data_IF_038623410149
#
_entry.id   IF_038623410149
#
_cell.length_a   1.000
_cell.length_b   1.000
_cell.length_c   1.000
_cell.angle_alpha   90.00
_cell.angle_beta   90.00
_cell.angle_gamma   90.00
#
_symmetry.space_group_name_H-M   'P 1'
#
loop_
_entity.id
_entity.type
_entity.pdbx_description
1 polymer ?
#
# COMPACT_ATOMS: atom_id res chain seq x y z
N UNK A 1 14.00 -4.88 10.15
CA UNK A 1 14.43 -5.05 9.21
C UNK A 1 13.71 -4.61 7.87
N UNK A 2 14.86 -3.69 7.14
CA UNK A 2 14.53 -4.09 5.22
C UNK A 2 15.45 -4.25 4.45
N UNK A 3 15.21 -4.02 3.28
CA UNK A 3 16.47 -4.68 2.32
C UNK A 3 15.79 -3.53 1.12
N UNK A 4 16.74 -2.24 0.47
CA UNK A 4 16.28 -1.36 -0.84
C UNK A 4 16.94 -2.10 -1.71
N UNK A 5 16.60 -1.63 -2.99
CA UNK A 5 17.59 -2.07 -4.23
C UNK A 5 17.23 -1.43 -5.55
N UNK A 6 18.11 -0.58 -6.13
CA UNK A 6 18.32 -0.35 -7.24
C UNK A 6 19.27 -0.70 -8.37
N UNK A 7 18.36 -1.15 -9.55
CA UNK A 7 19.14 -1.50 -10.78
C UNK A 7 18.94 -1.36 -11.53
N UNK A 8 19.72 -0.77 -12.93
CA UNK A 8 19.19 -0.33 -14.12
C UNK A 8 18.68 -1.82 -15.25
N UNK A 9 17.85 -1.23 -15.58
CA UNK A 9 17.55 -2.34 -16.79
C UNK A 9 18.29 -2.72 -17.48
N UNK A 10 17.77 -4.22 -17.95
CA UNK A 10 18.82 -4.72 -18.48
C UNK A 10 19.15 -6.63 -17.54
N UNK A 11 20.49 -6.43 -17.85
CA UNK A 11 20.80 -8.16 -16.77
C UNK A 11 20.18 -7.66 -15.74
N UNK A 12 20.22 -6.54 -15.16
CA UNK A 12 20.13 -6.93 -12.90
C UNK A 12 18.92 -6.98 -13.53
N UNK A 13 18.34 -6.03 -13.91
CA UNK A 13 16.61 -5.79 -13.61
C UNK A 13 15.64 -5.99 -15.24
N UNK A 14 14.73 -5.76 -15.22
CA UNK A 14 13.34 -5.94 -15.92
C UNK A 14 12.42 -6.11 -15.69
N UNK A 15 11.26 -5.07 -16.10
CA UNK A 15 9.76 -5.22 -16.06
C UNK A 15 9.21 -5.32 -17.75
N UNK A 16 8.51 -6.36 -17.53
CA UNK A 16 7.90 -6.08 -18.84
C UNK A 16 6.68 -5.39 -19.06
N UNK A 17 6.03 -4.93 -19.97
CA UNK A 17 4.70 -4.00 -20.21
C UNK A 17 3.21 -4.70 -20.66
N UNK A 18 3.41 -5.90 -21.33
CA UNK A 18 2.25 -6.73 -21.23
C UNK A 18 1.78 -7.61 -20.57
N UNK A 19 2.68 -7.70 -19.40
CA UNK A 19 2.42 -9.05 -18.48
C UNK A 19 3.01 -8.76 -17.22
N UNK A 20 2.98 -9.47 -15.78
CA UNK A 20 2.95 -9.12 -14.40
C UNK A 20 4.53 -10.04 -14.73
N UNK A 21 5.49 -9.21 -15.44
CA UNK A 21 7.38 -9.79 -14.79
C UNK A 21 7.67 -8.50 -14.68
N UNK A 22 8.10 -9.14 -13.42
CA UNK A 22 9.18 -7.84 -12.64
C UNK A 22 10.29 -8.29 -11.97
N UNK A 23 11.72 -8.31 -11.88
CA UNK A 23 12.54 -8.92 -11.46
C UNK A 23 13.81 -7.52 -11.19
N UNK A 24 14.55 -7.52 -10.15
CA UNK A 24 15.04 -6.95 -9.77
C UNK A 24 16.40 -7.77 -8.89
N UNK A 25 17.12 -8.09 -9.66
CA UNK A 25 18.65 -9.39 -9.13
C UNK A 25 17.72 -10.46 -8.86
N UNK A 26 18.13 -11.28 -7.82
CA UNK A 26 16.95 -12.71 -7.01
C UNK A 26 15.89 -12.03 -6.45
N UNK A 27 15.09 -10.60 -6.78
CA UNK A 27 13.96 -10.54 -6.15
C UNK A 27 13.23 -10.79 -7.99
N UNK A 28 12.21 -11.01 -7.55
CA UNK A 28 10.86 -11.44 -8.54
C UNK A 28 9.73 -11.67 -8.48
N UNK A 29 8.56 -10.64 -9.18
CA UNK A 29 7.08 -11.02 -9.15
C UNK A 29 6.81 -11.15 -10.47
N UNK A 30 6.08 -12.51 -10.72
CA UNK A 30 6.12 -13.09 -11.67
C UNK A 30 4.25 -13.73 -12.19
N UNK A 31 3.78 -13.08 -12.89
CA UNK A 31 2.63 -13.98 -13.39
C UNK A 31 2.51 -15.18 -14.40
N UNK A 32 2.44 -16.48 -14.05
CA UNK A 32 2.69 -17.59 -14.65
C UNK A 32 0.92 -17.86 -15.13
N UNK A 33 1.10 -17.66 -16.24
CA UNK A 33 -0.61 -17.42 -17.28
C UNK A 33 -0.77 -18.83 -17.48
N UNK A 34 -0.26 -19.93 -17.35
CA UNK A 34 -0.88 -21.12 -17.24
C UNK A 34 -2.14 -21.59 -16.20
N UNK A 35 -1.04 -20.93 -14.53
CA UNK A 35 -2.04 -21.36 -13.46
C UNK A 35 -2.55 -20.06 -13.07
N UNK A 36 -2.70 -18.89 -13.75
CA UNK A 36 -3.04 -18.01 -13.28
C UNK A 36 -2.55 -17.47 -11.56
N UNK A 37 -1.65 -17.90 -11.37
CA UNK A 37 -0.68 -17.71 -10.07
C UNK A 37 0.13 -16.61 -10.59
N UNK A 38 -0.10 -16.03 -9.04
CA UNK A 38 1.88 -15.00 -8.83
C UNK A 38 2.93 -15.83 -8.37
N UNK A 39 4.17 -15.89 -8.97
CA UNK A 39 4.89 -16.22 -8.14
C UNK A 39 5.92 -15.13 -7.56
N UNK A 40 6.02 -15.32 -6.53
CA UNK A 40 6.95 -14.11 -5.55
C UNK A 40 8.58 -14.62 -4.97
N UNK A 41 9.30 -13.88 -5.75
CA UNK A 41 10.27 -14.53 -4.35
C UNK A 41 11.42 -13.17 -4.34
N UNK A 42 11.62 -13.06 -2.90
CA UNK A 42 12.42 -11.71 -2.35
C UNK A 42 13.12 -11.94 -1.14
N UNK A 43 14.33 -11.18 -0.78
CA UNK A 43 14.84 -11.67 -0.24
C UNK A 43 15.03 -10.43 0.97
N UNK A 44 15.45 -10.15 2.12
CA UNK A 44 15.87 -9.14 3.00
C UNK A 44 17.48 -9.38 3.63
N UNK A 45 18.38 -8.87 2.85
CA UNK A 45 19.49 -8.67 3.07
C UNK A 45 19.98 -10.62 2.92
N UNK A 46 20.68 -11.19 4.21
CA UNK A 46 20.76 -12.41 4.51
C UNK A 46 20.27 -13.21 4.93
N UNK A 47 19.04 -12.43 5.98
CA UNK A 47 18.55 -12.91 7.23
C UNK A 47 17.19 -13.95 6.85
N UNK A 48 16.82 -13.09 5.15
CA UNK A 48 14.86 -13.76 5.11
C UNK A 48 15.35 -14.07 3.67
N UNK A 49 14.36 -15.06 3.37
CA UNK A 49 13.86 -15.41 2.13
C UNK A 49 12.35 -15.54 2.36
N UNK A 50 11.93 -14.59 1.02
CA UNK A 50 10.26 -15.10 0.86
C UNK A 50 10.11 -16.12 -0.49
N UNK A 51 9.41 -17.29 -0.45
CA UNK A 51 8.63 -17.58 -1.76
C UNK A 51 7.56 -17.61 -2.09
N UNK A 52 6.98 -17.11 -2.29
CA UNK A 52 4.93 -17.17 -1.93
C UNK A 52 4.39 -17.46 -3.77
N UNK A 53 3.35 -18.33 -3.30
CA UNK A 53 2.90 -18.07 -4.29
C UNK A 53 1.32 -17.46 -4.28
N UNK A 54 0.65 -16.67 -4.82
CA UNK A 54 -0.56 -16.14 -4.99
C UNK A 54 -1.48 -16.29 -5.42
N UNK A 55 -2.44 -16.48 -5.65
CA UNK A 55 -4.10 -16.90 -6.25
C UNK A 55 -4.73 -15.76 -5.60
N UNK A 56 -5.16 -14.97 -6.90
CA UNK A 56 -6.17 -13.88 -7.63
C UNK A 56 -7.93 -14.90 -6.32
N UNK A 57 -8.31 -14.50 -5.31
CA UNK A 57 -9.41 -14.57 -4.72
C UNK A 57 -10.71 -14.01 -5.06
N UNK A 58 -10.49 -12.64 -6.34
CA UNK A 58 -11.23 -12.00 -6.53
C UNK A 58 -10.51 -11.12 -8.19
N UNK A 59 -11.32 -10.72 -9.03
CA UNK A 59 -11.30 -10.03 -10.10
C UNK A 59 -10.41 -8.81 -9.63
N UNK A 60 -9.54 -8.79 -10.86
CA UNK A 60 -8.92 -7.54 -10.53
C UNK A 60 -9.91 -6.13 -10.77
N UNK A 61 -9.86 -5.25 -9.75
CA UNK A 61 -10.55 -4.07 -9.89
C UNK A 61 -9.62 -2.70 -10.65
N UNK A 62 -9.99 -1.80 -11.31
CA UNK A 62 -9.19 -0.69 -11.50
C UNK A 62 -10.58 0.52 -11.19
N UNK A 63 -9.76 1.43 -10.01
CA UNK A 63 -9.94 2.41 -9.76
C UNK A 63 -10.54 3.73 -10.82
N UNK A 64 -11.16 4.56 -10.20
CA UNK A 64 -11.26 5.58 -10.34
C UNK A 64 -12.52 5.62 -11.60
N UNK A 65 -12.43 6.98 -12.30
CA UNK A 65 -13.29 6.96 -13.54
C UNK A 65 -12.64 6.55 -15.06
N UNK A 66 -12.90 5.82 -15.45
CA UNK A 66 -12.57 4.74 -17.02
C UNK A 66 -11.54 4.77 -16.44
N UNK A 67 -11.05 3.78 -15.94
CA UNK A 67 -9.61 3.40 -15.12
C UNK A 67 -8.79 4.81 -15.07
N UNK A 68 -9.11 5.92 -14.97
CA UNK A 68 -8.41 7.11 -14.13
C UNK A 68 -8.80 7.67 -12.66
N UNK A 69 -7.62 7.66 -11.80
CA UNK A 69 -7.52 7.82 -10.46
C UNK A 69 -7.15 8.94 -10.39
N UNK A 70 -7.81 9.76 -9.71
CA UNK A 70 -7.52 11.69 -9.73
C UNK A 70 -6.88 11.62 -8.08
N UNK A 71 -5.65 12.08 -8.20
CA UNK A 71 -4.62 12.67 -6.69
C UNK A 71 -4.66 13.74 -6.29
N UNK A 72 -5.10 14.67 -7.62
CA UNK A 72 -5.24 16.33 -7.09
C UNK A 72 -5.69 16.95 -7.93
N UNK A 73 -6.26 18.39 -8.19
CA UNK A 73 -6.95 19.30 -8.47
C UNK A 73 -6.24 19.45 -10.08
N UNK A 74 -4.70 19.53 -10.56
CA UNK A 74 -4.16 19.43 -11.64
C UNK A 74 -5.21 18.33 -12.59
N UNK A 75 -5.05 18.27 -13.69
CA UNK A 75 -5.21 17.42 -14.91
C UNK A 75 -4.00 15.85 -14.58
N UNK A 76 -3.36 16.77 -14.46
CA UNK A 76 -2.12 15.37 -14.14
C UNK A 76 -1.79 14.64 -13.52
N UNK A 77 -2.07 15.51 -12.23
CA UNK A 77 -2.48 14.60 -10.73
C UNK A 77 -3.21 13.61 -11.08
N UNK A 78 -2.96 12.22 -11.47
CA UNK A 78 -3.41 11.26 -11.63
C UNK A 78 -3.47 10.31 -12.41
N UNK A 79 -3.66 9.02 -12.21
CA UNK A 79 -3.20 7.46 -12.18
C UNK A 79 -3.63 6.43 -12.92
N UNK A 80 -2.93 5.96 -13.72
CA UNK A 80 -4.04 4.28 -13.58
C UNK A 80 -3.76 3.44 -12.58
N UNK A 81 -4.41 3.13 -12.27
CA UNK A 81 -4.56 2.33 -10.63
C UNK A 81 -5.39 0.63 -11.04
N UNK A 82 -5.08 -0.12 -11.05
CA UNK A 82 -5.23 -1.71 -10.85
C UNK A 82 -4.79 -2.49 -9.56
N UNK A 83 -5.59 -3.16 -9.32
CA UNK A 83 -5.49 -3.67 -7.97
C UNK A 83 -6.41 -5.20 -8.41
N UNK A 84 -5.55 -6.24 -7.73
CA UNK A 84 -5.89 -7.29 -7.03
C UNK A 84 -5.78 -7.32 -5.40
N UNK A 85 -7.22 -7.10 -4.66
CA UNK A 85 -7.49 -6.73 -3.63
C UNK A 85 -7.44 -7.64 -2.79
N UNK A 86 -7.70 -8.92 -3.46
CA UNK A 86 -7.41 -10.05 -2.35
C UNK A 86 -6.69 -11.46 -2.89
N UNK A 87 -5.69 -11.77 -2.73
CA UNK A 87 -4.97 -12.69 -3.23
C UNK A 87 -4.30 -14.15 -1.73
N UNK A 88 -5.24 -14.75 -1.75
CA UNK A 88 -4.99 -16.26 -1.20
C UNK A 88 -3.26 -16.43 -0.97
N UNK A 89 -2.49 -16.31 -0.62
CA UNK A 89 -1.05 -16.63 0.07
C UNK A 89 -0.58 -17.79 0.54
N UNK A 90 0.28 -18.63 -0.23
CA UNK A 90 0.97 -19.76 0.25
C UNK A 90 2.38 -19.98 0.30
N UNK A 91 2.99 -21.08 0.33
CA UNK A 91 4.73 -20.71 0.37
C UNK A 91 5.55 -21.45 1.84
N UNK A 92 6.72 -20.20 1.50
CA UNK A 92 7.63 -20.36 3.08
C UNK A 92 8.51 -18.58 2.89
N UNK A 93 8.64 -18.82 4.00
CA UNK A 93 9.32 -17.99 4.69
C UNK A 93 10.87 -18.47 5.42
N UNK A 94 11.72 -18.15 4.74
CA UNK A 94 12.83 -18.67 5.75
C UNK A 94 13.21 -17.47 6.45
N UNK A 95 13.90 -17.71 7.92
CA UNK A 95 14.61 -16.38 8.65
C UNK A 95 15.79 -17.25 9.23
N UNK A 96 16.95 -16.82 9.21
CA UNK A 96 18.18 -17.63 9.27
C UNK A 96 18.03 -18.83 8.63
N UNK A 97 18.33 -20.17 9.52
CA UNK A 97 18.15 -20.86 9.31
C UNK A 97 16.62 -21.89 8.65
N UNK A 98 16.25 -21.16 10.05
CA UNK A 98 14.46 -21.65 9.93
C UNK A 98 13.83 -21.53 8.41
N UNK A 99 12.95 -22.59 7.92
CA UNK A 99 12.00 -22.46 7.09
C UNK A 99 10.78 -22.58 7.44
N UNK A 100 9.65 -22.31 7.37
CA UNK A 100 8.24 -22.07 8.01
C UNK A 100 7.32 -22.01 6.42
N UNK A 101 6.64 -23.17 6.59
CA UNK A 101 5.65 -22.85 5.92
C UNK A 101 4.37 -21.90 6.20
N UNK A 102 3.98 -21.28 5.60
CA UNK A 102 3.52 -19.97 5.46
C UNK A 102 1.43 -20.00 4.72
N UNK A 103 0.53 -19.56 5.06
CA UNK A 103 -0.69 -19.15 4.55
C UNK A 103 -0.89 -17.36 5.07
N UNK A 104 -1.71 -16.91 4.32
CA UNK A 104 -2.40 -15.98 4.47
C UNK A 104 -2.69 -14.87 3.77
N UNK A 105 -3.22 -13.78 3.44
CA UNK A 105 -3.72 -13.04 2.07
C UNK A 105 -2.81 -11.55 1.66
N UNK A 106 -2.94 -11.48 0.93
CA UNK A 106 -1.98 -10.31 0.88
C UNK A 106 -2.93 -9.38 -0.43
N UNK A 107 -2.29 -8.24 -0.77
CA UNK A 107 -2.90 -7.06 -1.83
C UNK A 107 -2.17 -6.22 -2.18
N UNK A 108 -2.24 -6.49 -3.78
CA UNK A 108 -0.91 -6.21 -4.57
C UNK A 108 -1.72 -4.72 -5.72
N UNK A 109 -0.97 -3.32 -5.41
CA UNK A 109 -1.44 -2.74 -6.27
C UNK A 109 -0.89 -2.63 -7.79
N UNK A 110 -0.87 -2.12 -8.53
CA UNK A 110 -0.27 -1.80 -10.02
C UNK A 110 -0.92 -0.42 -10.27
N UNK A 111 0.47 0.48 -10.61
CA UNK A 111 -0.22 2.18 -10.49
C UNK A 111 0.86 2.50 -11.34
N UNK A 112 0.26 3.39 -12.33
CA UNK A 112 1.07 3.89 -13.46
C UNK A 112 0.91 5.41 -13.49
N UNK A 113 2.03 6.24 -13.59
CA UNK A 113 1.52 7.84 -13.81
C UNK A 113 2.63 8.35 -14.17
N UNK A 114 1.88 9.84 -14.60
CA UNK A 114 3.61 10.79 -15.17
C UNK A 114 3.86 11.96 -13.96
N UNK A 115 2.51 12.33 -12.85
CA UNK A 115 3.16 12.60 -11.60
C UNK A 115 2.64 12.06 -10.46
N UNK A 116 3.32 12.20 -9.16
CA UNK A 116 2.46 11.60 -7.66
C UNK A 116 2.26 12.61 -6.98
N UNK A 117 2.55 13.85 -6.99
CA UNK A 117 2.03 14.50 -6.01
C UNK A 117 1.57 16.33 -6.69
N UNK A 118 0.54 17.04 -6.50
CA UNK A 118 0.12 17.86 -6.86
C UNK A 118 1.03 19.34 -5.64
N UNK A 119 0.94 20.44 -6.64
CA UNK A 119 1.16 21.37 -5.70
C UNK A 119 0.10 21.85 -4.26
N UNK A 120 1.33 22.02 -3.23
CA UNK A 120 0.57 22.49 -1.85
C UNK A 120 0.05 20.83 -1.39
N UNK A 121 0.67 19.80 -2.01
CA UNK A 121 0.68 18.45 -0.68
C UNK A 121 1.71 17.96 0.01
N UNK A 122 1.76 18.15 1.25
CA UNK A 122 2.96 17.30 1.59
C UNK A 122 3.08 15.99 1.78
N UNK A 123 1.84 15.14 1.27
CA UNK A 123 2.35 13.63 1.42
C UNK A 123 0.72 12.90 1.32
N UNK A 124 0.86 11.46 1.41
CA UNK A 124 -0.03 10.84 1.82
C UNK A 124 -0.72 9.71 2.68
N UNK A 125 -1.81 9.53 3.36
CA UNK A 125 -1.95 8.46 3.88
C UNK A 125 -2.30 7.45 3.09
N UNK A 126 -2.34 6.12 3.23
CA UNK A 126 -3.31 4.91 2.31
C UNK A 126 -3.62 4.14 3.25
N UNK A 127 -4.57 3.04 3.00
CA UNK A 127 -4.75 2.20 3.61
C UNK A 127 -5.25 0.88 2.63
N UNK A 128 -4.82 -0.35 2.49
CA UNK A 128 -5.46 -1.30 2.07
C UNK A 128 -6.32 -2.10 3.27
N UNK A 129 -7.61 -2.01 3.28
CA UNK A 129 -8.24 -3.02 4.60
C UNK A 129 -8.96 -4.26 3.75
N UNK A 130 -8.81 -5.16 4.49
CA UNK A 130 -9.26 -6.79 4.13
C UNK A 130 -10.30 -7.22 5.16
N UNK A 131 -11.20 -6.56 4.95
CA UNK A 131 -12.13 -7.53 6.00
C UNK A 131 -12.78 -8.99 6.08
N UNK A 132 -12.98 -9.33 7.28
CA UNK A 132 -13.60 -10.72 6.79
C UNK A 132 -14.27 -11.31 6.76
N UNK A 133 -15.19 -10.52 6.38
CA UNK A 133 -16.80 -10.71 5.74
C UNK A 133 -16.22 -10.74 4.54
N UNK A 134 -15.08 -10.37 3.52
CA UNK A 134 -14.92 -10.76 2.37
C UNK A 134 -15.03 -9.59 1.42
N UNK A 135 -15.67 -8.45 2.12
CA UNK A 135 -15.36 -6.93 1.50
C UNK A 135 -13.60 -6.44 1.76
N UNK A 136 -13.73 -5.27 1.02
CA UNK A 136 -12.36 -4.53 1.13
C UNK A 136 -12.57 -3.06 1.19
N UNK A 137 -11.64 -2.42 1.87
CA UNK A 137 -11.59 -0.91 1.63
C UNK A 137 -10.55 -0.61 0.73
N UNK A 138 -10.07 -0.01 -0.24
CA UNK A 138 -8.74 1.11 -0.35
C UNK A 138 -9.15 2.83 -0.19
N UNK A 139 -8.48 3.00 0.68
CA UNK A 139 -8.83 4.64 1.04
C UNK A 139 -7.16 5.21 1.28
N UNK A 140 -7.41 6.67 0.55
CA UNK A 140 -6.08 7.37 0.70
C UNK A 140 -6.61 8.78 1.14
N UNK A 141 -5.55 9.39 1.84
CA UNK A 141 -6.05 11.02 2.31
C UNK A 141 -4.58 11.75 1.68
N UNK A 142 -4.96 12.51 0.49
CA UNK A 142 -4.14 13.09 0.34
C UNK A 142 -3.63 14.68 1.14
N UNK A 143 -2.40 14.57 1.60
CA UNK A 143 -2.37 15.57 3.05
C UNK A 143 -1.91 17.22 2.12
N UNK A 144 -2.37 18.10 3.10
CA UNK A 144 -2.14 19.48 1.84
C UNK A 144 -0.92 19.98 3.09
N UNK A 145 0.18 20.72 2.79
CA UNK A 145 0.80 21.34 3.87
C UNK A 145 0.54 22.29 5.02
N UNK A 146 -0.87 22.26 4.44
CA UNK A 146 -1.83 23.34 5.77
C UNK A 146 -2.06 22.01 6.97
N UNK A 147 -1.84 20.42 6.25
CA UNK A 147 -2.54 19.80 7.32
C UNK A 147 -4.00 19.45 6.97
N UNK A 148 -4.47 19.68 6.26
CA UNK A 148 -5.98 19.59 5.87
C UNK A 148 -5.89 18.27 4.60
N UNK A 149 -7.08 17.97 4.46
CA UNK A 149 -7.26 16.74 3.18
C UNK A 149 -7.43 17.80 2.01
N UNK A 150 -6.76 16.81 0.76
CA UNK A 150 -7.17 17.75 -0.54
C UNK A 150 -8.47 16.71 -0.54
N UNK A 151 -9.03 17.52 -1.53
CA UNK A 151 -10.99 17.15 -2.11
C UNK A 151 -10.39 15.87 -3.14
N UNK A 152 -9.04 15.70 -3.17
CA UNK A 152 -8.84 14.19 -4.47
C UNK A 152 -8.75 13.28 -3.26
N UNK A 153 -8.78 12.83 -2.03
CA UNK A 153 -8.99 12.17 -1.50
C UNK A 153 -10.31 11.09 -1.65
N UNK A 154 -9.99 10.02 -1.26
CA UNK A 154 -11.16 8.83 -1.69
C UNK A 154 -11.23 7.61 -1.11
N UNK A 155 -12.00 6.87 -0.53
CA UNK A 155 -12.09 6.21 0.19
C UNK A 155 -13.64 5.04 -0.93
N UNK A 156 -12.61 3.94 -1.30
CA UNK A 156 -13.29 2.56 -2.25
C UNK A 156 -13.71 1.47 -1.20
N UNK A 157 -15.08 1.39 -1.70
CA UNK A 157 -15.49 -0.10 -1.12
C UNK A 157 -14.92 -0.98 -1.97
N UNK A 158 -14.55 -2.16 -1.78
CA UNK A 158 -14.57 -3.36 -2.90
C UNK A 158 -15.56 -3.99 -2.53
N UNK A 159 -16.66 -4.66 -2.85
CA UNK A 159 -17.91 -5.47 -2.53
C UNK A 159 -17.50 -6.69 -2.90
N UNK A 160 -18.05 -7.96 -2.59
CA UNK A 160 -17.57 -9.23 -2.50
C UNK A 160 -17.63 -10.01 -3.71
N UNK A 161 -18.25 -8.96 -4.94
CA UNK A 161 -18.37 -9.21 -6.52
C UNK A 161 -17.37 -8.50 -7.10
N UNK A 162 -16.86 -7.89 -6.23
CA UNK A 162 -15.66 -6.90 -6.94
C UNK A 162 -15.88 -5.49 -7.56
N UNK A 163 -17.55 -5.17 -7.59
CA UNK A 163 -18.40 -3.93 -7.56
C UNK A 163 -17.23 -2.78 -6.59
N UNK A 164 -17.02 -1.78 -7.33
CA UNK A 164 -16.72 -0.54 -6.73
C UNK A 164 -17.43 0.52 -5.80
N UNK A 165 -17.32 1.31 -5.14
CA UNK A 165 -18.02 2.56 -4.44
C UNK A 165 -17.32 3.35 -3.93
N UNK A 166 -17.28 4.14 -4.49
CA UNK A 166 -16.18 5.23 -4.30
C UNK A 166 -17.15 6.47 -2.90
N UNK A 167 -16.77 6.71 -2.45
CA UNK A 167 -16.91 8.02 -0.99
C UNK A 167 -16.13 8.53 -1.40
N UNK A 168 -16.20 9.92 -1.30
CA UNK A 168 -15.41 11.58 -1.63
C UNK A 168 -14.88 11.67 -0.14
N UNK A 169 -13.69 12.53 -0.20
CA UNK A 169 -12.92 13.29 0.60
C UNK A 169 -13.48 13.98 2.13
N UNK A 170 -15.40 14.67 1.53
CA UNK A 170 -16.05 14.87 2.71
C UNK A 170 -17.45 13.96 3.04
N UNK A 171 -17.41 12.55 2.74
CA UNK A 171 -17.98 11.10 3.12
C UNK A 171 -17.12 10.45 4.25
N UNK A 172 -16.09 10.20 4.41
CA UNK A 172 -15.35 9.75 5.37
C UNK A 172 -14.40 10.80 5.74
N UNK A 173 -13.91 10.15 7.34
CA UNK A 173 -12.58 10.85 8.35
C UNK A 173 -11.80 10.27 8.47
N UNK A 174 -10.72 10.80 8.18
CA UNK A 174 -9.24 10.61 9.12
C UNK A 174 -8.50 10.88 10.16
N UNK A 175 -8.41 10.30 11.23
CA UNK A 175 -8.11 10.43 12.46
C UNK A 175 -7.20 9.92 12.74
N UNK A 176 -5.83 10.59 13.23
CA UNK A 176 -5.15 9.97 14.40
C UNK A 176 -5.37 9.73 15.59
N UNK A 177 -5.16 8.54 15.89
CA UNK A 177 -5.74 8.12 17.43
C UNK A 177 -4.11 7.99 18.53
N UNK A 178 -3.12 7.74 17.89
CA UNK A 178 -1.86 8.39 18.70
C UNK A 178 -1.09 8.07 17.68
N UNK A 179 0.36 8.38 17.81
CA UNK A 179 1.65 8.91 17.39
C UNK A 179 2.91 8.20 17.69
N UNK A 180 3.77 7.80 16.49
CA UNK A 180 4.83 6.97 16.71
C UNK A 180 6.33 7.75 16.41
N UNK A 181 7.03 8.06 17.26
CA UNK A 181 8.40 8.82 16.74
C UNK A 181 9.42 7.74 15.98
N UNK A 182 10.07 8.15 15.15
CA UNK A 182 11.09 7.16 14.39
C UNK A 182 12.23 7.87 15.50
N UNK A 183 12.93 6.29 15.86
CA UNK A 183 14.37 6.99 16.28
C UNK A 183 15.25 6.98 15.09
N UNK A 184 14.90 6.74 13.81
CA UNK A 184 16.25 6.44 12.76
C UNK A 184 16.27 7.82 11.80
N UNK A 185 15.07 8.22 11.72
CA UNK A 185 14.29 9.63 11.04
C UNK A 185 13.96 10.70 11.90
N UNK A 186 13.88 10.34 13.39
CA UNK A 186 13.09 11.61 14.30
C UNK A 186 11.54 11.97 13.32
N UNK A 187 11.08 11.18 12.52
CA UNK A 187 9.79 11.88 12.00
C UNK A 187 8.82 11.59 13.14
N UNK A 188 7.87 11.96 13.22
CA UNK A 188 6.56 11.60 13.79
C UNK A 188 5.20 10.85 13.01
N UNK A 189 4.96 10.16 12.99
CA UNK A 189 4.09 8.75 12.28
C UNK A 189 2.58 8.79 12.94
N UNK A 190 1.45 8.91 12.48
CA UNK A 190 0.23 8.86 12.94
C UNK A 190 -0.33 7.34 12.61
N UNK A 191 0.61 6.63 13.08
CA UNK A 191 0.62 4.83 12.87
C UNK A 191 -0.57 3.86 13.27
N UNK A 192 -0.90 4.74 14.44
CA UNK A 192 -2.67 4.11 15.09
C UNK A 192 -4.08 5.47 14.64
N UNK A 193 -4.75 5.31 13.65
CA UNK A 193 -5.70 6.14 12.97
C UNK A 193 -7.25 5.07 13.01
N UNK A 194 -8.20 5.98 13.32
CA UNK A 194 -9.46 5.69 13.03
C UNK A 194 -9.90 6.56 11.52
N UNK A 195 -10.73 5.68 10.48
CA UNK A 195 -11.29 6.05 9.73
C UNK A 195 -12.53 5.53 9.97
N UNK A 196 -13.65 6.48 9.94
CA UNK A 196 -15.41 6.90 9.70
C UNK A 196 -15.48 7.17 8.62
N UNK A 197 -16.59 6.10 7.57
CA UNK A 197 -17.30 6.16 6.60
C UNK A 197 -18.81 5.98 7.26
N UNK A 198 -19.90 6.01 6.34
CA UNK A 198 -21.00 5.62 5.61
C UNK A 198 -21.91 5.23 7.42
N UNK A 199 -21.28 5.30 8.65
CA UNK A 199 -21.84 4.71 10.23
C UNK A 199 -20.98 3.78 10.30
N UNK A 200 -20.11 3.11 9.55
CA UNK A 200 -18.60 2.24 9.77
C UNK A 200 -17.18 2.89 10.51
N UNK A 201 -17.03 2.08 11.24
CA UNK A 201 -15.90 2.76 12.09
C UNK A 201 -14.46 1.26 11.80
N UNK A 202 -13.60 1.90 11.44
CA UNK A 202 -12.26 1.19 11.54
C UNK A 202 -11.07 1.43 12.15
N UNK A 203 -10.70 1.32 13.15
CA UNK A 203 -9.77 1.41 13.91
C UNK A 203 -8.77 0.85 13.26
N UNK A 204 -7.57 0.86 13.17
CA UNK A 204 -5.88 0.54 12.50
C UNK A 204 -4.90 0.71 13.26
N UNK A 205 -4.73 -0.38 13.99
CA UNK A 205 -4.08 -0.54 14.99
C UNK A 205 -2.80 -1.38 14.44
N UNK A 206 -1.60 -0.38 14.66
CA UNK A 206 -0.09 -1.50 13.92
C UNK A 206 0.34 -2.13 14.79
N UNK A 207 0.41 -3.44 14.02
CA UNK A 207 0.90 -4.74 14.96
C UNK A 207 2.41 -4.69 15.76
N UNK A 208 3.23 -3.88 15.23
CA UNK A 208 4.40 -3.16 15.37
C UNK A 208 4.86 -2.10 15.18
N UNK A 209 4.84 -1.19 16.24
CA UNK A 209 5.36 0.19 16.37
C UNK A 209 6.26 0.97 15.42
N UNK A 210 7.49 0.20 15.04
CA UNK A 210 8.33 0.59 14.67
C UNK A 210 8.34 -0.16 12.91
N UNK A 211 7.74 0.48 12.42
CA UNK A 211 7.69 -0.12 10.66
C UNK A 211 7.91 0.28 9.87
N UNK A 212 9.13 1.28 10.07
CA UNK A 212 9.62 2.61 9.13
C UNK A 212 10.08 1.65 8.14
N UNK A 213 10.57 1.93 6.98
CA UNK A 213 11.47 2.13 5.65
C UNK A 213 12.42 3.25 5.51
N UNK A 214 13.58 2.94 6.16
CA UNK A 214 14.53 4.45 6.12
C UNK A 214 14.77 5.32 5.00
N UNK A 215 14.47 4.60 3.64
CA UNK A 215 14.70 5.23 2.25
C UNK A 215 15.76 5.41 2.27
N UNK A 216 17.00 4.70 2.54
CA UNK A 216 18.71 4.58 2.03
C UNK A 216 19.15 5.30 0.95
N UNK A 217 18.19 4.11 0.11
CA UNK A 217 18.37 4.44 -1.45
C UNK A 217 17.42 5.83 -2.23
N UNK A 218 16.28 5.82 -1.80
CA UNK A 218 15.06 7.08 -2.20
C UNK A 218 15.36 7.97 -1.89
N UNK A 219 16.08 8.38 -0.83
CA UNK A 219 15.81 9.50 0.30
C UNK A 219 14.61 9.99 0.81
N UNK A 220 13.37 8.76 0.17
CA UNK A 220 12.14 8.97 0.82
C UNK A 220 11.36 7.78 2.00
N UNK A 221 12.19 8.34 3.23
CA UNK A 221 11.07 7.25 4.37
C UNK A 221 10.11 7.05 3.93
N UNK A 222 9.63 5.88 4.31
CA UNK A 222 7.63 5.28 4.08
C UNK A 222 7.90 5.11 5.81
N UNK A 223 6.69 5.14 6.71
CA UNK A 223 6.20 3.78 7.38
C UNK A 223 4.84 2.90 6.66
N UNK A 224 5.39 1.63 6.42
CA UNK A 224 4.68 0.48 6.13
C UNK A 224 4.55 -0.58 6.55
N UNK A 225 3.42 -0.83 7.43
CA UNK A 225 2.91 -1.09 8.72
C UNK A 225 1.83 -1.96 8.61
N UNK A 226 1.78 -3.11 9.09
CA UNK A 226 0.55 -4.26 9.05
C UNK A 226 -0.46 -3.97 9.99
N UNK A 227 -1.45 -3.76 10.29
CA UNK A 227 -2.35 -3.53 11.16
C UNK A 227 -3.91 -4.60 11.65
N UNK A 228 -4.14 -4.81 12.51
CA UNK A 228 -5.43 -4.83 13.03
C UNK A 228 -6.23 -4.15 12.42
N UNK A 229 -7.71 -4.32 12.07
CA UNK A 229 -8.89 -3.83 11.59
C UNK A 229 -9.88 -4.01 13.39
N UNK A 230 -10.22 -3.28 13.64
CA UNK A 230 -10.45 -3.21 14.76
C UNK A 230 -12.61 -1.73 14.43
N UNK A 231 -13.45 -2.35 15.05
CA UNK A 231 -14.76 -1.88 14.71
C UNK A 231 -14.75 -1.07 15.97
N UNK A 232 -16.02 -0.41 16.20
CA UNK A 232 -15.99 0.38 17.63
C UNK A 232 -16.59 -0.24 18.89
N UNK A 233 -16.56 -1.46 18.62
CA UNK A 233 -16.57 -2.24 20.13
C UNK A 233 -15.11 -2.89 20.32
N UNK A 234 -14.43 -2.82 19.56
CA UNK A 234 -12.63 -3.16 19.86
C UNK A 234 -12.39 -4.72 19.43
N UNK A 235 -13.75 -5.11 18.28
CA UNK A 235 -13.58 -6.42 17.69
C UNK A 235 -12.33 -6.55 16.66
N UNK A 236 -11.56 -7.57 16.79
CA UNK A 236 -10.40 -7.19 15.18
C UNK A 236 -11.54 -8.03 14.05
N UNK A 237 -11.91 -7.75 12.74
CA UNK A 237 -12.85 -7.35 12.48
C UNK A 237 -12.15 -7.49 10.36
N UNK A 238 -10.77 -7.62 10.33
CA UNK A 238 -9.86 -7.18 9.37
C UNK A 238 -8.36 -7.25 9.33
N UNK A 239 -7.53 -7.29 8.32
CA UNK A 239 -6.53 -6.93 8.47
C UNK A 239 -6.08 -5.73 7.79
N UNK A 240 -5.03 -4.59 7.86
CA UNK A 240 -4.82 -3.93 7.21
C UNK A 240 -2.92 -3.56 6.78
N UNK A 241 -2.71 -2.72 5.35
CA UNK A 241 -1.85 -2.07 5.27
C UNK A 241 -1.89 -0.90 5.52
N UNK A 242 -0.84 -0.31 6.34
CA UNK A 242 -1.19 1.15 6.37
C UNK A 242 0.41 1.99 6.05
N UNK A 243 0.24 2.74 4.73
CA UNK A 243 1.31 3.80 4.34
C UNK A 243 1.10 5.11 5.30
N UNK A 244 2.08 5.61 5.07
CA UNK A 244 2.62 6.67 5.25
C UNK A 244 3.54 7.51 4.81
N UNK A 245 3.02 8.43 4.66
CA UNK A 245 4.73 8.99 2.99
C UNK A 245 4.41 10.42 3.59
N UNK A 246 5.75 10.69 3.60
CA UNK A 246 5.94 12.60 3.63
C UNK A 246 5.80 12.91 5.13
N UNK A 247 5.97 12.29 5.99
CA UNK A 247 5.95 12.60 7.69
C UNK A 247 7.66 12.94 7.79
N UNK A 248 8.77 12.17 7.41
CA UNK A 248 10.09 12.55 7.04
C UNK A 248 10.34 13.13 5.63
N UNK A 249 11.41 14.29 5.83
CA UNK A 249 11.79 15.44 4.87
C UNK A 249 10.53 15.96 4.27
N UNK A 250 10.99 16.39 2.76
CA UNK A 250 10.13 16.77 1.53
C UNK A 250 9.91 16.23 -0.23
N UNK A 251 8.75 15.79 0.05
CA UNK A 251 8.24 14.69 -0.47
C UNK A 251 8.14 15.44 -1.86
N UNK A 252 7.56 16.84 -2.48
CA UNK A 252 7.64 17.61 -3.06
C UNK A 252 8.92 17.77 -4.25
N UNK A 253 10.32 17.86 -3.11
CA UNK A 253 11.30 18.04 -3.90
C UNK A 253 11.84 16.87 -5.01
N UNK A 254 10.92 15.34 -4.15
CA UNK A 254 11.94 14.37 -5.22
C UNK A 254 10.78 14.11 -6.05
N UNK A 255 9.34 13.91 -5.98
CA UNK A 255 7.73 13.63 -6.40
C UNK A 255 6.88 14.26 -7.23
N UNK A 256 7.36 15.69 -6.69
CA UNK A 256 6.66 17.04 -7.44
C UNK A 256 7.43 16.97 -9.19
N UNK A 257 6.06 17.44 -9.54
CA UNK A 257 5.61 17.67 -11.16
C UNK A 257 6.66 18.88 -11.42
N UNK A 258 7.43 18.90 -12.49
CA UNK A 258 7.80 20.37 -12.96
C UNK A 258 7.04 21.06 -13.85
#
# INVERSE_FOLDING_TARGET
MHEERLNREGWDAFSSSTTLDVRNANWSLKLDEATNRIDLTATVKAEAVLKLDLEAAKPVVIFGKDGVSRKGISESAASHYLTFPRLKAGGSVKIGSNEHAVTGEAWMDHEFSSSQLDEGQAGWDWAAIQLTDGREIMVYRMRRTDGSTDAASTLTWIEKDASLRAVKHDGFTWKPLATWESPHTQATYPNHVRIESEGHLFELRPLVQDQEQGGEITRLPYWEGACDVLDADGQVIGRAFLELAGYAGNLQRYLGGK
#
